data_IF_182066681355
#
_entry.id   IF_182066681355
#
_cell.length_a   1.000
_cell.length_b   1.000
_cell.length_c   1.000
_cell.angle_alpha   90.00
_cell.angle_beta   90.00
_cell.angle_gamma   90.00
#
_symmetry.space_group_name_H-M   'P 1'
#
loop_
_entity.id
_entity.type
_entity.pdbx_description
1 polymer ?
#
# COMPACT_ATOMS: atom_id res chain seq x y z
N UNK A 1 -8.24 7.66 -1.57
CA UNK A 1 -9.11 7.96 -3.13
C UNK A 1 -10.30 6.63 -3.46
N UNK A 2 -9.33 5.55 -3.54
CA UNK A 2 -10.17 4.44 -3.88
C UNK A 2 -10.78 3.94 -3.04
N UNK A 3 -10.36 3.81 -1.80
CA UNK A 3 -11.20 3.48 -0.28
C UNK A 3 -12.48 4.34 -0.64
N UNK A 4 -12.65 5.56 -1.04
CA UNK A 4 -13.70 6.20 -0.66
C UNK A 4 -14.59 5.86 -2.36
N UNK A 5 -13.97 5.66 -2.93
CA UNK A 5 -14.70 5.25 -4.21
C UNK A 5 -15.46 3.50 -4.41
N UNK A 6 -15.03 2.73 -3.51
CA UNK A 6 -15.60 1.86 -3.07
C UNK A 6 -16.71 2.09 -2.17
N UNK A 7 -16.28 2.81 -1.04
CA UNK A 7 -17.57 2.82 -0.27
C UNK A 7 -18.86 3.76 -0.93
N UNK A 8 -18.63 4.36 -2.11
CA UNK A 8 -19.48 5.26 -2.87
C UNK A 8 -20.16 4.09 -3.73
N UNK A 9 -19.31 3.21 -3.92
CA UNK A 9 -19.98 1.91 -5.56
C UNK A 9 -21.76 1.81 -5.65
N UNK A 10 -22.61 1.56 -4.71
CA UNK A 10 -23.49 1.94 -4.87
C UNK A 10 -24.63 3.26 -5.05
N UNK A 11 -23.72 4.66 -4.24
CA UNK A 11 -24.36 6.16 -4.78
C UNK A 11 -23.91 5.49 -6.53
N UNK A 12 -22.59 5.69 -7.05
CA UNK A 12 -22.37 5.85 -7.63
C UNK A 12 -23.01 5.05 -9.14
N UNK A 13 -23.37 3.40 -8.76
CA UNK A 13 -24.30 2.85 -9.57
C UNK A 13 -25.83 2.73 -9.78
N UNK A 14 -26.36 3.61 -8.65
CA UNK A 14 -27.71 4.35 -8.56
C UNK A 14 -27.74 5.47 -9.48
N UNK A 15 -26.59 6.60 -9.31
CA UNK A 15 -26.58 7.71 -10.20
C UNK A 15 -26.40 6.92 -11.67
N UNK A 16 -25.25 6.72 -12.05
CA UNK A 16 -25.29 5.74 -13.64
C UNK A 16 -26.41 5.20 -13.87
N UNK A 17 -27.30 4.41 -13.15
CA UNK A 17 -28.56 4.13 -13.65
C UNK A 17 -29.67 5.82 -14.17
N UNK A 18 -29.42 6.70 -13.06
CA UNK A 18 -30.13 7.71 -13.70
C UNK A 18 -29.98 8.53 -14.40
N UNK A 19 -29.11 8.47 -14.63
CA UNK A 19 -28.10 9.38 -15.53
C UNK A 19 -27.18 8.77 -17.37
N UNK A 20 -27.86 8.60 -17.80
CA UNK A 20 -27.12 8.43 -19.68
C UNK A 20 -26.05 8.66 -19.94
N UNK A 21 -25.41 9.93 -19.45
CA UNK A 21 -23.76 10.68 -19.24
C UNK A 21 -23.32 9.70 -18.33
N UNK A 22 -23.50 9.66 -17.42
CA UNK A 22 -23.10 9.13 -16.20
C UNK A 22 -22.66 7.62 -16.10
N UNK A 23 -23.23 6.97 -16.77
CA UNK A 23 -23.82 5.42 -17.47
C UNK A 23 -22.81 5.25 -18.69
N UNK A 24 -22.39 5.87 -19.21
CA UNK A 24 -21.24 5.75 -20.27
C UNK A 24 -19.77 5.75 -19.54
N UNK A 25 -19.56 5.97 -18.06
CA UNK A 25 -18.39 5.85 -17.96
C UNK A 25 -18.23 5.31 -16.16
N UNK A 26 -19.55 4.53 -16.35
CA UNK A 26 -19.88 3.68 -15.38
C UNK A 26 -19.51 1.94 -15.63
N UNK A 27 -18.22 2.39 -14.43
CA UNK A 27 -17.52 0.79 -14.25
C UNK A 27 -18.40 -0.58 -14.30
N UNK A 28 -18.10 -1.17 -14.54
CA UNK A 28 -18.41 -2.85 -14.82
C UNK A 28 -17.56 -3.65 -13.85
N UNK A 29 -18.19 -4.84 -13.34
CA UNK A 29 -17.79 -5.66 -12.33
C UNK A 29 -16.66 -6.17 -12.13
N UNK A 30 -15.76 -6.28 -13.30
CA UNK A 30 -14.70 -6.35 -13.49
C UNK A 30 -13.40 -5.23 -13.16
N UNK A 31 -13.91 -4.39 -13.60
CA UNK A 31 -13.05 -2.67 -13.34
C UNK A 31 -13.62 -2.62 -11.80
N UNK A 32 -14.59 -2.57 -11.12
CA UNK A 32 -14.68 -3.08 -9.82
C UNK A 32 -14.03 -3.31 -9.09
N UNK A 33 -13.95 -5.23 -8.97
CA UNK A 33 -12.89 -5.90 -8.66
C UNK A 33 -11.05 -5.86 -8.94
N UNK A 34 -10.70 -5.28 -10.13
CA UNK A 34 -9.75 -4.56 -9.72
C UNK A 34 -9.29 -3.47 -9.10
N UNK A 35 -10.33 -2.03 -8.59
CA UNK A 35 -10.14 -1.47 -7.84
C UNK A 35 -10.13 -2.40 -6.17
N UNK A 36 -10.71 -3.31 -5.89
CA UNK A 36 -10.52 -3.52 -4.78
C UNK A 36 -9.29 -4.05 -4.63
N UNK A 37 -8.85 -4.87 -5.88
CA UNK A 37 -7.34 -6.04 -5.65
C UNK A 37 -6.20 -4.43 -6.04
N UNK A 38 -6.27 -3.57 -6.58
CA UNK A 38 -5.52 -2.12 -6.23
C UNK A 38 -5.15 -1.52 -4.86
N UNK A 39 -6.67 -1.31 -3.92
CA UNK A 39 -6.77 -0.93 -2.77
C UNK A 39 -6.14 -2.04 -1.87
N UNK A 40 -6.29 -3.26 -1.83
CA UNK A 40 -5.61 -3.91 -0.96
C UNK A 40 -4.12 -4.46 -1.56
N UNK A 41 -3.65 -3.92 -2.52
CA UNK A 41 -2.56 -4.40 -2.73
C UNK A 41 -1.43 -2.71 -2.19
N UNK A 42 -2.42 -1.66 -2.06
CA UNK A 42 -1.45 -0.55 -1.86
C UNK A 42 -1.92 -0.37 0.15
N UNK A 43 -2.92 -1.20 0.57
CA UNK A 43 -3.23 -1.02 1.76
C UNK A 43 -2.24 -1.10 2.90
N UNK A 44 -1.06 -2.30 2.62
CA UNK A 44 0.36 -2.12 3.40
C UNK A 44 1.05 -1.00 3.25
N UNK A 45 0.95 -0.41 1.98
CA UNK A 45 2.00 1.00 1.86
C UNK A 45 1.51 2.15 2.58
N UNK A 46 -0.03 2.04 2.79
CA UNK A 46 -0.63 3.02 3.37
C UNK A 46 -1.02 3.03 4.38
N UNK A 47 -0.44 1.82 5.35
CA UNK A 47 -0.52 1.70 7.06
C UNK A 47 1.14 2.09 7.58
N UNK A 48 2.15 1.54 6.23
CA UNK A 48 3.60 1.84 6.36
C UNK A 48 3.59 3.43 6.66
N UNK A 49 3.36 4.17 5.20
CA UNK A 49 3.59 5.44 5.29
C UNK A 49 3.07 6.82 6.13
N UNK A 50 1.75 5.96 6.81
CA UNK A 50 1.46 6.60 8.08
C UNK A 50 2.21 6.43 9.08
N UNK A 51 2.47 5.10 9.59
CA UNK A 51 3.86 4.71 10.69
C UNK A 51 5.13 5.83 10.76
N UNK A 52 5.25 5.76 9.48
CA UNK A 52 6.53 6.59 9.11
C UNK A 52 6.31 7.92 8.90
N UNK A 53 5.17 9.11 9.45
CA UNK A 53 4.94 10.13 9.83
C UNK A 53 4.59 9.97 11.51
N UNK A 54 4.91 9.38 12.10
CA UNK A 54 5.20 9.51 13.49
C UNK A 54 6.43 10.10 14.29
N UNK A 55 6.59 11.11 14.53
CA UNK A 55 7.60 12.29 15.10
C UNK A 55 8.08 11.32 16.09
N UNK A 56 8.24 10.37 16.86
CA UNK A 56 9.22 9.57 17.42
C UNK A 56 9.63 8.54 16.78
N UNK A 57 9.63 8.52 15.84
CA UNK A 57 9.83 6.92 15.11
C UNK A 57 11.55 7.04 15.04
N UNK A 58 11.54 5.77 15.40
CA UNK A 58 13.51 5.04 15.45
C UNK A 58 13.64 4.57 14.31
N UNK A 59 14.96 4.42 14.43
CA UNK A 59 15.54 4.12 13.00
C UNK A 59 15.11 2.53 13.18
N UNK A 60 14.91 1.66 14.27
CA UNK A 60 15.09 0.18 14.14
C UNK A 60 13.37 0.20 13.74
N UNK A 61 12.31 1.33 14.38
CA UNK A 61 10.68 1.39 14.13
C UNK A 61 10.68 1.28 13.15
N UNK A 62 11.49 2.03 11.90
CA UNK A 62 11.22 2.63 10.45
C UNK A 62 11.37 1.50 9.77
N UNK A 63 12.52 0.14 10.49
CA UNK A 63 13.05 -1.13 9.82
C UNK A 63 11.80 -1.76 9.80
N UNK A 64 11.32 -1.99 11.26
CA UNK A 64 10.13 -2.77 11.55
C UNK A 64 9.03 -3.00 10.56
N UNK A 65 8.67 -1.00 10.52
CA UNK A 65 7.61 -1.00 9.63
C UNK A 65 7.73 -1.15 8.21
N UNK A 66 9.10 -1.20 7.47
CA UNK A 66 9.46 -1.53 6.09
C UNK A 66 9.40 -2.75 5.75
N UNK A 67 9.73 -3.54 7.17
CA UNK A 67 9.96 -5.02 6.44
C UNK A 67 8.37 -5.60 6.48
N UNK A 68 7.81 -5.52 7.51
CA UNK A 68 6.02 -5.33 7.62
C UNK A 68 5.55 -5.36 6.42
N UNK A 69 5.87 -4.05 5.95
CA UNK A 69 5.06 -3.66 4.88
C UNK A 69 5.42 -4.79 3.44
N UNK A 70 6.69 -4.85 3.31
CA UNK A 70 7.08 -5.93 2.22
C UNK A 70 6.80 -7.22 2.30
N UNK A 71 6.49 -8.12 3.43
CA UNK A 71 5.79 -8.93 3.93
C UNK A 71 4.26 -9.03 3.47
N UNK A 72 3.49 -8.15 3.89
CA UNK A 72 2.17 -7.99 3.90
C UNK A 72 1.81 -7.49 2.37
N UNK A 73 2.83 -6.82 1.73
CA UNK A 73 2.66 -6.66 0.53
C UNK A 73 2.94 -8.11 -0.74
N UNK A 74 3.46 -8.74 0.05
CA UNK A 74 4.59 -9.68 -0.99
C UNK A 74 2.88 -11.30 -0.71
N UNK A 75 2.56 -10.94 0.56
CA UNK A 75 1.09 -12.20 0.88
C UNK A 75 0.03 -11.93 0.17
N UNK A 76 -0.26 -10.67 -0.17
CA UNK A 76 -1.56 -10.04 -1.34
C UNK A 76 -1.24 -11.16 -2.63
N UNK A 77 0.04 -11.21 -3.50
CA UNK A 77 0.23 -12.29 -4.06
C UNK A 77 -0.41 -12.04 -5.48
N UNK A 78 -0.76 -10.43 -5.97
CA UNK A 78 -1.74 -10.42 -7.09
C UNK A 78 -0.55 -9.53 -7.82
N UNK A 79 -0.92 -9.23 -9.43
CA UNK A 79 -0.03 -8.72 -10.17
C UNK A 79 0.55 -7.20 -9.94
N UNK A 80 -0.17 -6.55 -9.32
CA UNK A 80 -0.08 -5.10 -8.78
C UNK A 80 0.59 -5.34 -7.53
N UNK A 81 0.49 -6.23 -6.38
CA UNK A 81 1.18 -6.43 -5.32
C UNK A 81 2.59 -6.69 -5.84
N UNK A 82 2.78 -7.43 -7.01
CA UNK A 82 3.90 -7.58 -7.33
C UNK A 82 5.00 -6.65 -7.67
N UNK A 83 4.67 -5.86 -8.58
CA UNK A 83 4.71 -4.32 -8.90
C UNK A 83 5.31 -3.35 -8.06
N UNK A 84 4.71 -3.53 -7.14
CA UNK A 84 4.87 -2.55 -5.47
C UNK A 84 5.53 -3.35 -4.96
N UNK A 85 5.88 -4.65 -4.61
CA UNK A 85 6.77 -5.42 -3.76
C UNK A 85 8.50 -5.01 -4.86
N UNK A 86 8.46 -4.87 -6.30
CA UNK A 86 9.77 -4.74 -7.07
C UNK A 86 9.87 -2.80 -6.56
N UNK A 87 9.07 -2.24 -6.37
CA UNK A 87 9.36 -0.70 -6.53
C UNK A 87 9.97 -0.85 -4.81
N UNK A 88 9.33 -1.51 -3.92
CA UNK A 88 9.71 -1.65 -2.34
C UNK A 88 10.97 -2.11 -2.27
N UNK A 89 11.76 -2.95 -3.09
CA UNK A 89 12.88 -3.90 -3.65
C UNK A 89 14.18 -3.14 -3.72
N UNK A 90 13.03 -1.88 -5.00
CA UNK A 90 14.44 -1.31 -5.82
C UNK A 90 15.18 -0.45 -4.47
N UNK A 91 13.84 0.29 -3.67
CA UNK A 91 14.42 1.06 -2.90
C UNK A 91 14.83 0.82 -1.54
N UNK A 92 14.13 -0.17 -1.10
CA UNK A 92 14.81 -0.59 -0.02
C UNK A 92 16.80 -0.97 -0.23
N UNK A 93 17.31 -0.79 -1.51
CA UNK A 93 18.54 -1.12 -1.95
C UNK A 93 19.30 0.38 -1.27
N UNK A 94 18.67 1.21 -1.61
CA UNK A 94 19.06 2.71 -1.39
C UNK A 94 19.11 2.95 0.30
N UNK A 95 18.01 2.80 0.84
CA UNK A 95 17.53 2.93 1.95
C UNK A 95 18.95 2.28 3.09
N UNK A 96 19.51 0.68 2.55
CA UNK A 96 20.31 0.09 3.63
C UNK A 96 21.72 0.39 3.17
N UNK A 97 22.08 1.74 2.29
CA UNK A 97 23.42 2.49 1.98
C UNK A 97 23.58 3.08 3.42
N UNK A 98 22.51 3.50 4.10
CA UNK A 98 22.61 3.93 5.24
C UNK A 98 23.16 3.77 6.66
N UNK A 99 24.77 4.01 6.82
CA UNK A 99 25.50 3.17 7.97
C UNK A 99 24.80 3.58 9.25
N UNK A 100 24.14 4.42 9.80
CA UNK A 100 23.30 4.68 10.49
C UNK A 100 22.10 3.94 10.99
N UNK A 101 21.00 3.60 10.06
CA UNK A 101 20.76 2.84 10.11
C UNK A 101 20.90 1.48 10.34
N UNK A 102 22.07 0.66 9.55
CA UNK A 102 22.52 -0.23 9.49
C UNK A 102 23.22 -0.52 11.01
N UNK A 103 23.62 0.56 11.51
CA UNK A 103 24.67 0.26 12.94
C UNK A 103 22.48 0.23 14.20
N UNK A 104 22.00 0.90 14.00
CA UNK A 104 20.75 0.95 14.57
C UNK A 104 20.06 -0.19 14.70
N UNK A 105 19.83 -0.99 13.67
CA UNK A 105 18.80 -2.30 13.04
C UNK A 105 20.20 -3.44 14.07
N UNK A 106 21.91 -3.11 13.71
CA UNK A 106 22.33 -4.63 14.04
C UNK A 106 22.56 -4.34 15.94
N UNK A 107 22.78 -2.93 16.23
CA UNK A 107 22.49 -2.83 18.24
C UNK A 107 20.75 -3.16 18.69
N UNK A 108 19.65 -3.23 17.78
CA UNK A 108 18.23 -3.54 18.40
C UNK A 108 18.14 -5.00 18.57
N UNK A 109 18.08 -5.53 19.78
CA UNK A 109 18.17 -7.27 20.03
C UNK A 109 17.13 -7.62 19.01
N UNK A 110 15.88 -6.71 18.98
CA UNK A 110 14.57 -7.61 17.58
C UNK A 110 15.10 -8.01 16.52
N UNK A 111 16.18 -8.12 16.14
CA UNK A 111 16.75 -8.31 15.08
C UNK A 111 18.16 -9.40 14.81
N UNK A 112 18.40 -9.48 16.13
CA UNK A 112 19.61 -10.43 15.93
C UNK A 112 18.80 -12.18 16.19
#
# INVERSE_FOLDING_TARGET
MLERINHLKEFIQNMANNDSLLKKVCLNNMEWKQIDIISQALLPAKICTKKLQNEQLTMSDFYGAWILCKIETESINSSFSKVILGCLKNREKYIMKNKVLLSAIFLDPRYK
#
